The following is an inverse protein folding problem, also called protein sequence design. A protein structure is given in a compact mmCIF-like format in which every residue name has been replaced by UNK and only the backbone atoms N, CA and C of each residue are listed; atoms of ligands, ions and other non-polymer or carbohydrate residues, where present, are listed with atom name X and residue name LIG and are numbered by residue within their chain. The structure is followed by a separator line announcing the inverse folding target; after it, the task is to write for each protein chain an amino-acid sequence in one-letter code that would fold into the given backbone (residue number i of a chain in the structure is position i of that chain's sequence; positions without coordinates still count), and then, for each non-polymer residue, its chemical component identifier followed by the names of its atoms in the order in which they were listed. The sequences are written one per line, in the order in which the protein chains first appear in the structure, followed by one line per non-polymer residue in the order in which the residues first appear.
data_IF_109930499027
#
_entry.id   IF_109930499027
#
_cell.length_a   1.000
_cell.length_b   1.000
_cell.length_c   1.000
_cell.angle_alpha   90.00
_cell.angle_beta   90.00
_cell.angle_gamma   90.00
#
_symmetry.space_group_name_H-M   'P 1'
#
loop_
_entity.id
_entity.type
_entity.pdbx_description
1 polymer ?
#
# COMPACT_ATOMS: atom_id res chain seq x y z
N UNK A 1 15.43 35.71 -64.94
CA UNK A 1 15.39 35.27 -63.93
C UNK A 1 15.55 35.83 -62.75
N UNK A 2 14.32 35.81 -62.07
CA UNK A 2 13.81 36.74 -60.72
C UNK A 2 14.21 36.65 -59.10
N UNK A 3 15.23 36.69 -59.02
CA UNK A 3 15.77 36.56 -57.60
C UNK A 3 14.74 36.95 -56.61
N UNK A 4 14.26 36.19 -55.86
CA UNK A 4 12.93 36.85 -54.36
C UNK A 4 13.78 36.57 -53.84
N UNK A 5 13.54 37.70 -52.43
CA UNK A 5 14.05 37.83 -51.44
C UNK A 5 13.50 37.56 -50.86
N UNK A 6 13.80 36.76 -49.76
CA UNK A 6 13.02 36.31 -48.54
C UNK A 6 13.34 37.24 -47.50
N UNK A 7 12.74 38.08 -46.90
CA UNK A 7 12.86 38.90 -45.77
C UNK A 7 13.03 37.71 -44.39
N UNK A 8 14.09 37.98 -43.75
CA UNK A 8 13.81 37.13 -42.95
C UNK A 8 13.31 38.03 -41.58
N UNK A 9 12.31 37.54 -40.97
CA UNK A 9 11.81 37.62 -39.66
C UNK A 9 12.10 37.71 -38.99
N UNK A 10 13.44 38.37 -38.06
CA UNK A 10 13.71 38.05 -36.98
C UNK A 10 12.59 38.08 -35.43
N UNK A 11 12.89 37.03 -34.67
CA UNK A 11 11.90 37.19 -33.56
C UNK A 11 12.65 37.92 -32.41
N UNK A 12 11.75 38.54 -31.68
CA UNK A 12 11.60 39.63 -31.11
C UNK A 12 12.27 39.40 -29.30
N UNK A 13 13.52 39.95 -28.95
CA UNK A 13 13.58 39.37 -27.45
C UNK A 13 12.45 39.70 -26.61
N UNK A 14 11.82 40.94 -26.90
CA UNK A 14 10.46 40.78 -26.22
C UNK A 14 9.39 39.43 -26.12
N UNK A 15 9.56 38.86 -27.89
CA UNK A 15 8.56 37.71 -27.84
C UNK A 15 9.20 36.82 -26.76
N UNK A 16 10.47 36.58 -27.22
CA UNK A 16 11.18 35.74 -26.68
C UNK A 16 10.93 35.14 -24.93
N UNK A 17 10.57 36.39 -24.02
CA UNK A 17 10.85 37.03 -22.71
C UNK A 17 9.22 36.60 -22.48
N UNK A 18 7.96 36.94 -23.47
CA UNK A 18 6.94 36.69 -22.62
C UNK A 18 7.09 35.39 -22.85
N UNK A 19 7.36 34.37 -23.88
CA UNK A 19 7.06 32.75 -23.62
C UNK A 19 7.40 32.30 -22.51
N UNK A 20 8.99 32.69 -22.23
CA UNK A 20 9.61 31.78 -20.85
C UNK A 20 8.85 32.36 -19.99
N UNK A 21 8.22 33.49 -19.95
CA UNK A 21 7.25 34.26 -18.51
C UNK A 21 5.99 33.42 -17.96
N UNK A 22 6.07 33.21 -19.68
CA UNK A 22 4.27 32.27 -19.21
C UNK A 22 4.51 31.02 -18.75
N UNK A 23 5.51 30.25 -20.09
CA UNK A 23 5.99 28.86 -19.43
C UNK A 23 5.86 28.92 -17.61
N UNK A 24 6.73 29.52 -17.51
CA UNK A 24 7.42 29.44 -15.95
C UNK A 24 6.05 30.05 -15.10
N UNK A 25 4.89 31.01 -15.15
CA UNK A 25 3.73 30.76 -14.35
C UNK A 25 2.92 29.79 -14.60
N UNK A 26 2.46 29.07 -15.94
CA UNK A 26 1.80 27.76 -16.42
C UNK A 26 2.57 26.71 -15.38
N UNK A 27 4.19 26.10 -15.31
CA UNK A 27 4.80 25.60 -15.24
C UNK A 27 4.99 25.81 -12.75
N UNK A 28 4.60 26.55 -12.75
CA UNK A 28 4.39 26.63 -11.29
C UNK A 28 3.11 26.10 -11.13
N UNK A 29 1.89 26.83 -11.04
CA UNK A 29 0.77 26.42 -11.32
C UNK A 29 0.77 24.90 -11.07
N UNK A 30 0.94 24.44 -12.44
CA UNK A 30 1.15 22.93 -13.02
C UNK A 30 1.81 21.43 -11.69
N UNK A 31 2.75 22.24 -11.03
CA UNK A 31 3.34 21.88 -10.15
C UNK A 31 2.50 21.31 -9.15
N UNK A 32 1.96 22.11 -8.25
CA UNK A 32 0.87 22.41 -7.26
C UNK A 32 -0.37 20.72 -7.53
N UNK A 33 -0.56 21.36 -8.49
CA UNK A 33 -1.42 20.68 -8.82
C UNK A 33 -1.85 18.97 -9.36
N UNK A 34 -0.51 19.12 -9.32
CA UNK A 34 0.02 17.55 -10.43
C UNK A 34 0.30 16.72 -8.52
N UNK A 35 0.66 17.24 -7.63
CA UNK A 35 0.82 16.43 -6.61
C UNK A 35 -1.00 15.74 -5.86
N UNK A 36 -1.78 16.72 -6.00
CA UNK A 36 -2.76 16.26 -5.65
C UNK A 36 -3.52 15.42 -6.18
N UNK A 37 -3.44 15.46 -7.74
CA UNK A 37 -4.04 14.46 -8.55
C UNK A 37 -3.06 12.97 -8.43
N UNK A 38 -1.92 13.25 -8.31
CA UNK A 38 -1.17 11.53 -8.22
C UNK A 38 -1.97 11.06 -7.06
N UNK A 39 -1.90 11.81 -5.70
CA UNK A 39 -2.38 11.19 -4.32
C UNK A 39 -3.50 10.35 -4.16
N UNK A 40 -4.96 10.96 -5.57
CA UNK A 40 -5.85 10.84 -5.68
C UNK A 40 -5.71 9.57 -6.54
N UNK A 41 -5.04 9.33 -7.40
CA UNK A 41 -4.88 8.21 -8.26
C UNK A 41 -4.19 6.96 -7.67
N UNK A 42 -3.73 7.19 -6.99
CA UNK A 42 -2.90 6.31 -6.00
C UNK A 42 -3.97 5.92 -4.92
N UNK A 43 -4.48 6.65 -4.39
CA UNK A 43 -5.65 6.25 -3.39
C UNK A 43 -6.85 5.15 -4.16
N UNK A 44 -7.16 5.66 -5.67
CA UNK A 44 -7.90 4.85 -6.44
C UNK A 44 -7.71 3.57 -6.80
N UNK A 45 -5.72 3.40 -6.78
CA UNK A 45 -5.83 2.26 -7.10
C UNK A 45 -5.49 1.44 -5.98
N UNK A 46 -5.15 2.12 -4.83
CA UNK A 46 -5.54 0.92 -3.44
C UNK A 46 -6.96 0.46 -3.17
N UNK A 47 -7.91 1.62 -3.61
CA UNK A 47 -9.36 0.89 -3.46
C UNK A 47 -9.72 0.11 -4.21
N UNK A 48 -9.29 0.32 -5.64
CA UNK A 48 -9.41 -0.90 -6.16
C UNK A 48 -9.00 -2.14 -6.16
N UNK A 49 -7.69 -1.92 -5.63
CA UNK A 49 -7.32 -3.54 -4.98
C UNK A 49 -7.34 -4.17 -4.01
N UNK A 50 -7.94 -3.29 -2.75
CA UNK A 50 -9.30 -3.68 -1.71
C UNK A 50 -10.22 -4.46 -1.92
N UNK A 51 -10.50 -3.81 -3.08
CA UNK A 51 -11.87 -4.56 -3.83
C UNK A 51 -11.73 -5.71 -4.61
N UNK A 52 -10.48 -5.90 -5.28
CA UNK A 52 -10.20 -6.96 -5.77
C UNK A 52 -10.01 -8.25 -4.83
N UNK A 53 -9.46 -7.60 -3.44
CA UNK A 53 -9.20 -8.99 -2.46
C UNK A 53 -10.48 -9.35 -2.12
N UNK A 54 -11.18 -8.39 -1.66
CA UNK A 54 -12.70 -8.22 -0.97
C UNK A 54 -13.37 -9.82 -1.73
N UNK A 55 -13.20 -9.18 -3.46
CA UNK A 55 -13.87 -9.90 -4.34
C UNK A 55 -13.41 -11.54 -3.94
N UNK A 56 -12.33 -11.99 -4.27
CA UNK A 56 -11.59 -13.00 -4.17
C UNK A 56 -11.93 -13.88 -2.98
N UNK A 57 -11.37 -13.10 -1.90
CA UNK A 57 -11.87 -13.87 -0.07
C UNK A 57 -13.68 -14.68 -0.50
N UNK A 58 -14.50 -13.22 -1.38
CA UNK A 58 -15.58 -13.59 -1.61
C UNK A 58 -15.87 -15.08 -2.30
N UNK A 59 -15.29 -15.14 -3.40
CA UNK A 59 -15.47 -16.23 -4.38
C UNK A 59 -14.47 -17.15 -3.32
N UNK A 60 -13.64 -17.55 -2.89
CA UNK A 60 -12.97 -18.57 -2.21
C UNK A 60 -14.21 -19.24 -1.59
N UNK A 61 -14.91 -18.56 -0.67
CA UNK A 61 -15.82 -18.65 0.66
C UNK A 61 -17.16 -19.41 0.03
N UNK A 62 -17.39 -18.83 -1.19
CA UNK A 62 -18.28 -19.46 -1.94
C UNK A 62 -18.13 -20.73 -2.38
N UNK A 63 -17.08 -20.93 -2.70
CA UNK A 63 -16.73 -22.24 -3.46
C UNK A 63 -16.48 -23.22 -2.49
N UNK A 64 -15.70 -22.64 -0.89
CA UNK A 64 -15.38 -23.47 -0.05
C UNK A 64 -16.11 -23.46 1.37
N UNK A 65 -17.19 -22.73 0.69
CA UNK A 65 -18.00 -22.38 2.22
C UNK A 65 -17.63 -21.71 3.33
N UNK A 66 -16.70 -21.46 3.46
CA UNK A 66 -15.80 -20.89 4.61
C UNK A 66 -14.54 -20.02 3.68
N UNK A 67 -14.13 -19.40 4.51
CA UNK A 67 -13.03 -18.11 4.14
C UNK A 67 -11.52 -18.91 4.51
N UNK A 68 -10.19 -18.53 3.62
CA UNK A 68 -9.15 -19.41 4.23
C UNK A 68 -8.86 -18.82 5.86
N UNK A 69 -7.84 -19.91 6.18
CA UNK A 69 -7.47 -19.91 7.66
C UNK A 69 -6.21 -18.54 7.65
N UNK A 70 -7.09 -18.06 8.55
CA UNK A 70 -6.01 -16.69 9.00
C UNK A 70 -5.98 -16.89 10.15
N UNK A 71 -5.11 -17.12 11.37
CA UNK A 71 -4.65 -17.30 12.45
C UNK A 71 -5.27 -15.84 13.21
N UNK A 72 -5.73 -16.52 14.74
CA UNK A 72 -6.54 -16.25 15.65
C UNK A 72 -5.74 -14.73 16.38
N UNK A 73 -4.33 -14.98 15.84
CA UNK A 73 -3.34 -14.00 16.64
C UNK A 73 -2.53 -13.34 15.84
N UNK A 74 -2.87 -13.61 14.62
CA UNK A 74 -1.74 -13.21 13.26
C UNK A 74 -2.56 -12.58 12.11
N UNK A 75 -2.17 -11.54 11.88
CA UNK A 75 -2.40 -11.14 10.39
C UNK A 75 -1.34 -11.08 9.19
N UNK A 76 -1.70 -11.07 7.94
CA UNK A 76 -1.17 -11.83 6.64
C UNK A 76 -0.92 -10.83 5.76
N UNK A 77 0.24 -10.18 5.57
CA UNK A 77 0.21 -9.59 3.97
C UNK A 77 -0.25 -10.42 2.80
N UNK A 78 -1.09 -9.37 2.07
CA UNK A 78 -1.89 -10.18 0.65
C UNK A 78 -0.94 -9.63 -0.07
N UNK A 79 -0.67 -9.85 -1.16
CA UNK A 79 0.17 -9.52 -2.38
C UNK A 79 1.22 -10.38 -2.80
N UNK A 80 2.70 -9.68 -3.19
CA UNK A 80 3.99 -10.65 -3.19
C UNK A 80 4.71 -9.36 -3.81
N UNK A 81 6.33 -9.49 -3.52
CA UNK A 81 6.94 -8.59 -3.78
C UNK A 81 7.57 -8.02 -2.24
N UNK A 82 7.61 -8.57 -0.94
CA UNK A 82 7.70 -8.07 0.11
C UNK A 82 8.85 -8.32 0.22
N UNK A 83 9.82 -7.42 1.05
CA UNK A 83 11.22 -7.79 0.95
C UNK A 83 12.01 -8.94 1.97
N UNK A 84 12.87 -9.57 1.55
CA UNK A 84 13.49 -10.53 1.70
C UNK A 84 13.79 -10.36 3.54
N UNK A 85 13.75 -11.27 4.68
CA UNK A 85 14.70 -10.83 6.03
C UNK A 85 15.81 -10.25 5.74
N UNK A 86 16.44 -10.30 4.66
CA UNK A 86 18.10 -10.18 4.78
C UNK A 86 18.21 -8.61 3.93
N UNK A 87 16.89 -8.39 2.82
CA UNK A 87 16.91 -7.25 2.78
C UNK A 87 16.29 -6.28 4.10
N UNK A 88 15.53 -6.27 4.83
CA UNK A 88 14.98 -5.72 5.77
C UNK A 88 16.08 -5.64 6.82
N UNK A 89 17.04 -6.83 7.18
CA UNK A 89 18.00 -6.92 7.88
C UNK A 89 19.31 -5.60 7.76
N UNK A 90 19.40 -5.86 6.54
CA UNK A 90 20.77 -4.75 5.99
C UNK A 90 20.19 -3.35 5.99
N UNK A 91 18.57 -2.97 5.81
CA UNK A 91 17.86 -1.78 5.97
C UNK A 91 18.27 -1.40 7.24
N UNK A 92 18.30 -2.14 8.30
CA UNK A 92 18.38 -2.31 9.59
C UNK A 92 19.79 -1.79 10.11
N UNK A 93 20.55 -2.58 9.37
CA UNK A 93 21.96 -2.20 9.72
C UNK A 93 22.43 -0.64 9.32
N UNK A 94 22.01 -0.51 8.31
CA UNK A 94 22.48 0.96 7.86
C UNK A 94 22.33 2.35 8.94
N UNK A 95 20.86 1.97 9.49
CA UNK A 95 20.30 3.18 10.68
C UNK A 95 21.79 2.92 11.90
N UNK A 96 22.59 2.00 11.80
CA UNK A 96 22.77 1.62 13.22
C UNK A 96 22.10 0.69 14.20
N UNK A 97 23.14 -0.27 14.63
CA UNK A 97 22.27 -1.42 15.49
C UNK A 97 21.21 -1.03 16.00
N UNK A 98 20.11 -1.34 15.94
CA UNK A 98 19.39 -1.27 16.80
C UNK A 98 19.07 -1.98 17.89
N UNK A 99 18.64 -1.62 18.78
CA UNK A 99 18.54 -1.88 20.53
C UNK A 99 18.37 -3.85 20.57
N UNK A 100 19.37 -4.11 21.39
CA UNK A 100 19.34 -5.71 21.11
C UNK A 100 18.12 -6.09 21.20
N UNK A 101 17.71 -7.17 20.05
CA UNK A 101 17.09 -7.85 19.66
C UNK A 101 15.06 -7.06 19.74
N UNK A 102 14.88 -5.88 19.50
CA UNK A 102 13.40 -5.36 19.29
C UNK A 102 12.47 -6.63 19.46
N UNK A 103 12.03 -7.37 20.28
CA UNK A 103 10.90 -7.65 20.55
C UNK A 103 10.35 -8.20 19.94
N UNK A 104 10.34 -9.86 19.95
CA UNK A 104 9.45 -10.76 19.05
C UNK A 104 7.80 -10.46 18.85
N UNK A 105 7.66 -9.84 17.82
CA UNK A 105 5.82 -10.15 17.80
C UNK A 105 5.90 -10.58 16.34
N UNK A 106 5.17 -11.96 16.87
CA UNK A 106 4.66 -13.22 15.85
C UNK A 106 3.72 -13.10 14.88
N UNK A 107 3.71 -14.16 14.01
CA UNK A 107 2.49 -14.78 13.43
C UNK A 107 2.55 -16.04 13.53
N UNK A 108 2.30 -16.83 15.01
CA UNK A 108 2.24 -17.87 15.24
C UNK A 108 3.70 -18.77 15.00
N UNK A 109 4.78 -18.06 14.76
CA UNK A 109 6.54 -19.07 14.24
C UNK A 109 7.60 -18.01 14.27
N UNK A 110 8.19 -19.04 15.26
CA UNK A 110 9.68 -18.29 16.05
C UNK A 110 10.54 -18.20 15.50
N UNK A 111 10.10 -18.20 13.86
CA UNK A 111 11.63 -17.84 12.83
C UNK A 111 10.79 -16.32 11.74
N UNK A 112 11.80 -15.46 11.54
CA UNK A 112 11.27 -14.71 10.78
C UNK A 112 10.61 -15.11 9.19
N UNK A 113 9.65 -14.80 8.63
CA UNK A 113 9.55 -15.61 7.43
C UNK A 113 10.92 -14.94 6.47
N UNK A 114 11.15 -15.95 5.42
CA UNK A 114 12.09 -15.58 4.68
C UNK A 114 11.66 -14.37 3.61
N UNK A 115 10.31 -14.72 3.78
CA UNK A 115 9.90 -13.04 2.20
C UNK A 115 9.50 -12.01 2.74
N UNK A 116 9.55 -11.94 4.33
CA UNK A 116 9.46 -10.80 5.17
C UNK A 116 7.86 -10.70 5.88
N UNK A 117 7.81 -8.79 5.51
CA UNK A 117 6.80 -8.48 6.17
C UNK A 117 5.98 -7.60 5.54
N UNK A 118 5.05 -7.33 5.96
CA UNK A 118 4.01 -5.88 5.37
C UNK A 118 3.65 -4.58 5.85
N UNK A 119 4.06 -4.66 7.41
CA UNK A 119 3.65 -3.37 7.67
C UNK A 119 5.35 -2.86 8.14
N UNK A 120 5.12 -1.37 8.05
CA UNK A 120 6.30 -0.26 8.68
C UNK A 120 6.40 -0.80 10.18
N UNK A 121 8.04 -0.49 10.79
CA UNK A 121 8.44 -0.40 11.64
C UNK A 121 8.63 0.71 12.12
N UNK A 122 8.16 2.23 11.84
CA UNK A 122 8.32 3.12 12.51
C UNK A 122 7.35 3.56 13.21
N UNK A 123 7.81 3.58 14.70
CA UNK A 123 7.49 3.76 15.89
C UNK A 123 8.31 4.24 17.21
N UNK A 124 9.24 5.63 16.14
CA UNK A 124 9.77 5.85 17.42
C UNK A 124 9.25 6.90 18.28
N UNK A 125 9.34 6.27 20.06
CA UNK A 125 8.34 6.99 20.86
C UNK A 125 7.37 5.31 21.29
N UNK A 126 7.75 5.37 22.67
CA UNK A 126 6.88 4.78 23.78
C UNK A 126 5.76 4.51 23.49
N UNK A 127 5.45 3.47 23.27
CA UNK A 127 3.81 2.86 23.73
C UNK A 127 3.02 2.38 22.86
N UNK A 128 2.96 2.15 21.50
CA UNK A 128 2.01 1.57 20.84
C UNK A 128 2.15 0.29 20.04
N UNK A 129 1.92 -0.62 20.38
CA UNK A 129 2.69 -1.91 19.50
C UNK A 129 1.98 -2.24 18.34
N UNK A 130 2.67 -1.72 16.79
CA UNK A 130 2.43 -2.52 15.72
C UNK A 130 2.76 -3.93 15.65
N UNK A 131 1.91 -4.79 15.42
CA UNK A 131 2.01 -6.43 15.03
C UNK A 131 2.92 -6.08 13.80
N UNK A 132 3.83 -6.60 12.97
CA UNK A 132 4.51 -6.91 11.74
C UNK A 132 3.36 -8.43 11.53
N UNK A 133 2.96 -8.07 10.11
CA UNK A 133 2.05 -9.58 9.45
C UNK A 133 3.37 -9.90 8.77
N UNK A 134 3.54 -11.27 8.56
CA UNK A 134 4.40 -11.95 7.71
C UNK A 134 3.51 -12.52 6.51
N UNK A 135 4.32 -12.94 5.33
CA UNK A 135 3.89 -13.10 4.37
C UNK A 135 3.16 -14.29 4.47
N UNK A 136 2.21 -15.22 4.04
CA UNK A 136 2.01 -16.19 4.10
C UNK A 136 1.55 -16.84 2.64
N UNK A 137 2.85 -17.71 2.03
CA UNK A 137 2.48 -18.05 0.74
C UNK A 137 1.26 -19.24 0.28
N UNK A 138 1.07 -19.77 1.89
CA UNK A 138 -0.17 -20.96 1.46
C UNK A 138 -1.29 -20.18 1.03
N UNK A 139 -1.75 -19.28 1.88
CA UNK A 139 -2.60 -18.31 1.48
C UNK A 139 -2.49 -17.46 0.30
N UNK A 140 -1.96 -17.01 -0.16
CA UNK A 140 -1.14 -16.33 -1.45
C UNK A 140 -1.85 -17.38 -2.55
N UNK A 141 -1.49 -18.39 -2.07
CA UNK A 141 -1.45 -19.86 -3.31
C UNK A 141 -3.15 -20.21 -2.79
N UNK A 142 -3.43 -20.04 -2.02
CA UNK A 142 -4.75 -20.80 -1.93
C UNK A 142 -6.18 -19.37 -2.08
N UNK A 143 -5.96 -17.81 -2.17
CA UNK A 143 -6.86 -16.86 -3.19
C UNK A 143 -5.84 -17.12 -4.69
N UNK A 144 -5.37 -17.57 -5.34
CA UNK A 144 -4.80 -17.89 -6.29
C UNK A 144 -5.75 -18.64 -6.95
N UNK A 145 -6.04 -19.75 -6.34
CA UNK A 145 -6.66 -20.75 -7.31
C UNK A 145 -7.66 -20.67 -7.33
N UNK A 146 -8.51 -19.76 -6.60
CA UNK A 146 -10.26 -19.54 -7.18
C UNK A 146 -9.97 -18.45 -8.18
N UNK A 147 -9.40 -17.32 -8.30
CA UNK A 147 -8.85 -16.43 -9.05
C UNK A 147 -7.64 -15.57 -9.24
N UNK A 148 -7.30 -14.33 -10.29
CA UNK A 148 -5.88 -13.76 -10.34
C UNK A 148 -6.42 -12.81 -9.52
N UNK A 149 -5.30 -12.68 -8.79
CA UNK A 149 -4.86 -11.60 -7.61
C UNK A 149 -4.82 -10.35 -8.01
N UNK A 150 -4.81 -9.03 -7.23
CA UNK A 150 -4.52 -7.83 -7.50
C UNK A 150 -2.90 -7.63 -7.99
N UNK A 151 -2.77 -7.13 -8.89
CA UNK A 151 -0.93 -7.01 -9.48
C UNK A 151 -0.72 -5.71 -9.40
N UNK A 152 -1.12 -5.03 -8.57
CA UNK A 152 -0.33 -3.29 -8.02
C UNK A 152 0.14 -3.57 -6.94
N UNK A 153 0.94 -4.66 -6.68
CA UNK A 153 1.83 -4.59 -5.25
C UNK A 153 3.18 -4.19 -5.80
N UNK A 154 3.53 -3.97 -6.33
CA UNK A 154 5.08 -3.45 -6.60
C UNK A 154 5.27 -1.72 -5.84
N UNK A 155 6.60 -2.45 -4.48
CA UNK A 155 7.02 -1.33 -4.14
C UNK A 155 7.74 -0.65 -4.78
N UNK A 156 6.96 0.46 -4.77
CA UNK A 156 7.68 1.86 -5.25
C UNK A 156 8.99 2.15 -4.21
N UNK A 157 9.88 1.90 -4.30
CA UNK A 157 11.34 2.68 -4.52
C UNK A 157 11.53 3.24 -3.04
N UNK A 158 10.73 3.09 -1.68
CA UNK A 158 11.61 3.85 -0.68
C UNK A 158 10.89 3.37 0.63
N UNK A 159 11.51 2.88 1.65
CA UNK A 159 10.72 1.68 2.18
C UNK A 159 10.09 2.65 3.73
N UNK A 160 9.85 3.93 3.43
CA UNK A 160 9.71 4.99 4.57
C UNK A 160 7.95 4.58 4.86
N UNK A 161 7.31 4.42 4.50
CA UNK A 161 6.16 3.98 4.55
C UNK A 161 5.56 2.75 3.92
N UNK A 162 5.99 1.84 4.19
CA UNK A 162 4.58 0.56 3.81
C UNK A 162 3.57 0.21 4.44
N UNK A 163 2.74 0.43 3.54
CA UNK A 163 1.49 -0.40 4.09
C UNK A 163 0.38 -0.60 2.64
N UNK A 164 1.02 -2.16 2.21
CA UNK A 164 0.69 -3.19 1.26
C UNK A 164 -0.84 -3.46 2.02
N UNK A 165 -2.12 -4.34 1.15
CA UNK A 165 -2.83 -4.81 2.15
C UNK A 165 -2.69 -6.02 3.08
N UNK A 166 -3.55 -6.29 4.17
CA UNK A 166 -3.18 -7.55 5.01
C UNK A 166 -4.44 -7.56 5.26
N UNK A 167 -4.45 -8.89 6.00
CA UNK A 167 -5.55 -9.41 6.51
C UNK A 167 -5.81 -9.63 7.87
N UNK A 168 -6.35 -9.38 8.66
CA UNK A 168 -7.03 -9.84 9.70
C UNK A 168 -8.12 -10.48 10.35
N UNK A 169 -7.77 -11.30 11.28
CA UNK A 169 -8.92 -11.77 12.14
C UNK A 169 -9.62 -11.19 13.12
N UNK A 170 -10.14 -10.57 13.78
CA UNK A 170 -11.07 -10.45 14.44
C UNK A 170 -11.67 -10.55 15.30
N UNK A 171 -12.36 -11.25 16.45
CA UNK A 171 -12.25 -12.06 17.48
C UNK A 171 -13.71 -12.52 17.62
N UNK A 172 -14.63 -11.46 16.35
CA UNK A 172 -15.98 -11.63 16.56
C UNK A 172 -16.23 -12.33 14.77
N UNK A 173 -15.04 -13.03 14.46
CA UNK A 173 -15.29 -14.58 13.41
C UNK A 173 -15.19 -13.35 12.38
N UNK A 174 -15.05 -12.04 12.08
CA UNK A 174 -14.94 -11.28 10.95
C UNK A 174 -13.71 -11.25 10.17
N UNK A 175 -13.30 -11.31 9.49
CA UNK A 175 -11.69 -10.85 8.54
C UNK A 175 -11.82 -9.67 8.45
N UNK A 176 -10.82 -8.84 8.37
CA UNK A 176 -10.75 -7.74 7.91
C UNK A 176 -9.42 -7.39 7.03
N UNK A 177 -10.22 -7.26 5.97
CA UNK A 177 -9.11 -6.20 5.13
C UNK A 177 -8.23 -4.90 5.52
N UNK A 178 -7.09 -4.89 5.26
CA UNK A 178 -7.13 -3.21 6.21
C UNK A 178 -5.91 -2.79 4.90
N UNK A 179 -5.54 -1.36 4.40
CA UNK A 179 -4.81 -0.88 3.80
C UNK A 179 -4.64 0.61 4.08
N UNK A 180 -3.73 1.12 3.97
CA UNK A 180 -3.55 2.85 4.10
C UNK A 180 -3.56 3.82 2.93
N UNK A 181 -4.20 5.22 3.12
CA UNK A 181 -4.54 5.96 2.53
C UNK A 181 -4.19 7.00 2.58
N UNK A 182 -3.77 7.89 1.81
CA UNK A 182 -2.90 8.95 1.45
C UNK A 182 -4.24 10.46 1.76
N UNK A 183 -3.62 11.22 3.65
CA UNK A 183 -4.84 11.76 3.52
C UNK A 183 -5.64 11.83 4.56
N UNK A 184 -6.69 12.26 5.04
CA UNK A 184 -7.60 12.32 6.53
C UNK A 184 -8.74 11.93 6.76
N UNK A 185 -9.13 11.32 5.54
CA UNK A 185 -10.26 10.44 4.90
C UNK A 185 -10.19 9.10 4.43
N UNK A 186 -10.81 8.00 4.81
CA UNK A 186 -11.41 6.77 4.18
C UNK A 186 -11.71 7.08 2.62
N UNK A 187 -11.93 6.22 1.88
CA UNK A 187 -13.08 5.95 1.17
C UNK A 187 -14.48 5.74 1.45
N UNK A 188 -15.57 6.09 0.99
CA UNK A 188 -16.93 5.89 1.47
C UNK A 188 -16.97 4.51 2.15
N UNK A 189 -16.43 3.19 0.83
CA UNK A 189 -16.96 1.86 1.11
C UNK A 189 -15.74 1.35 2.13
N UNK A 190 -14.99 2.02 3.19
CA UNK A 190 -14.34 1.68 3.84
C UNK A 190 -14.21 2.49 5.31
N UNK A 191 -13.65 1.53 6.41
CA UNK A 191 -14.11 2.39 7.59
C UNK A 191 -12.48 2.85 8.29
N UNK A 192 -12.85 3.76 9.03
CA UNK A 192 -11.39 4.64 9.35
C UNK A 192 -10.87 3.65 10.55
N UNK A 193 -9.81 3.68 10.93
CA UNK A 193 -9.37 2.91 11.92
C UNK A 193 -7.68 3.29 12.38
N UNK A 194 -7.62 4.06 13.58
CA UNK A 194 -6.86 4.50 13.97
C UNK A 194 -7.04 6.36 14.46
N UNK A 195 -6.06 6.80 15.07
CA UNK A 195 -6.31 8.41 15.53
C UNK A 195 -6.56 9.18 14.19
N UNK A 196 -7.96 9.79 14.31
CA UNK A 196 -8.07 10.87 13.15
C UNK A 196 -6.92 12.05 13.39
N UNK A 197 -6.68 12.55 11.94
CA UNK A 197 -5.97 13.71 11.95
C UNK A 197 -4.07 13.81 11.41
N UNK A 198 -3.97 12.47 10.91
CA UNK A 198 -2.37 12.29 10.48
C UNK A 198 -2.61 12.34 8.96
N UNK A 199 -1.51 12.79 8.02
CA UNK A 199 -1.89 12.75 6.37
C UNK A 199 -1.61 11.13 5.95
N UNK A 200 -1.98 10.52 6.88
CA UNK A 200 -1.76 9.14 6.84
C UNK A 200 -3.21 8.06 7.49
N UNK A 201 -4.18 7.92 6.51
CA UNK A 201 -5.39 6.94 7.97
C UNK A 201 -5.54 4.96 7.16
N UNK A 202 -5.27 4.76 7.86
CA UNK A 202 -5.68 3.29 7.58
C UNK A 202 -7.24 2.74 7.80
N UNK A 203 -7.48 2.51 6.58
CA UNK A 203 -9.03 2.14 6.30
C UNK A 203 -9.05 0.60 5.80
N UNK A 204 -10.45 0.26 6.20
CA UNK A 204 -10.63 -1.44 6.35
C UNK A 204 -12.04 -1.69 5.89
N UNK A 205 -11.84 -2.88 5.36
CA UNK A 205 -13.00 -3.78 4.74
C UNK A 205 -13.57 -4.44 5.62
N UNK A 206 -14.82 -5.11 5.84
CA UNK A 206 -15.38 -5.86 6.64
C UNK A 206 -15.66 -6.82 5.77
N UNK A 207 -14.86 -7.94 5.39
CA UNK A 207 -15.77 -9.27 4.77
C UNK A 207 -17.01 -9.69 5.56
N UNK A 208 -17.75 -10.08 4.66
CA UNK A 208 -19.44 -10.40 5.10
C UNK A 208 -19.32 -11.82 6.35
N UNK A 209 -19.86 -11.64 7.78
CA UNK A 209 -20.12 -12.66 8.28
C UNK A 209 -20.80 -14.11 8.11
N UNK A 210 -21.55 -13.86 6.88
CA UNK A 210 -22.10 -15.40 6.37
C UNK A 210 -21.19 -16.68 6.18
N UNK A 211 -19.87 -16.21 6.13
CA UNK A 211 -19.32 -17.71 6.13
C UNK A 211 -18.54 -17.88 7.50
N UNK A 212 -18.36 -19.01 7.48
CA UNK A 212 -17.71 -19.16 8.79
C UNK A 212 -16.01 -19.51 8.39
N UNK A 213 -15.38 -19.14 9.44
CA UNK A 213 -14.01 -19.20 9.37
C UNK A 213 -13.14 -20.10 10.33
N UNK A 214 -12.13 -20.43 9.46
CA UNK A 214 -11.21 -21.61 10.38
C UNK A 214 -9.99 -20.92 11.34
N UNK A 215 -10.16 -20.96 12.58
CA UNK A 215 -9.06 -19.89 13.59
C UNK A 215 -7.53 -21.44 14.04
N UNK A 216 -8.34 -22.64 13.21
CA UNK A 216 -7.01 -23.50 13.64
C UNK A 216 -5.73 -23.16 13.13
N UNK A 217 -4.73 -23.01 13.55
CA UNK A 217 -3.10 -23.10 13.41
C UNK A 217 -2.80 -24.19 12.14
#
# INVERSE_FOLDING_TARGET
MLYRVHKKLGFTIVELIVVIAMIGILAAIGIVMFNGVQDRAYNLERLNEMKGWENIFTIYAAQEKKYPSVPALGGYCLGSGFPTKTQIDDEFSSWGSPPAASARWSPAETANPAEGYCRNIMSYGSGNWQARHAVNTSLNTQLASVGKLPSNQQFGGDYDWMVTPYVTYQGTNSVIISQAFIGTTCPKTTTPVGPAGTNLMLCQITLSPRYSFDITP
#
